data_IF_573958174131
#
_entry.id   IF_573958174131
#
_cell.length_a   1.000
_cell.length_b   1.000
_cell.length_c   1.000
_cell.angle_alpha   90.00
_cell.angle_beta   90.00
_cell.angle_gamma   90.00
#
_symmetry.space_group_name_H-M   'P 1'
#
loop_
_entity.id
_entity.type
_entity.pdbx_description
1 polymer ?
#
# COMPACT_ATOMS: atom_id res chain seq x y z
N UNK A 1 1.63 -23.63 39.33
CA UNK A 1 1.60 -22.60 40.22
C UNK A 1 2.31 -21.11 38.60
N UNK A 2 1.58 -20.51 38.03
CA UNK A 2 2.08 -19.70 36.69
C UNK A 2 2.92 -18.73 36.95
N UNK A 3 4.04 -18.78 36.12
CA UNK A 3 4.85 -17.59 36.27
C UNK A 3 3.95 -16.69 35.91
N UNK A 4 4.49 -15.13 36.64
CA UNK A 4 4.51 -13.59 36.45
C UNK A 4 5.21 -13.01 35.94
N UNK A 5 5.77 -13.68 34.81
CA UNK A 5 6.76 -12.91 33.87
C UNK A 5 5.63 -11.74 33.68
N UNK A 6 6.12 -10.42 34.43
CA UNK A 6 5.37 -8.94 34.26
C UNK A 6 6.17 -8.12 33.32
N UNK A 7 5.93 -7.97 32.34
CA UNK A 7 6.56 -7.03 31.05
C UNK A 7 7.48 -5.70 32.34
N UNK A 8 8.69 -5.94 32.42
CA UNK A 8 9.26 -4.66 32.72
C UNK A 8 8.91 -3.22 31.91
N UNK A 9 8.32 -2.51 32.53
CA UNK A 9 8.32 -1.25 31.98
C UNK A 9 9.37 -0.49 32.64
N UNK A 10 10.39 -0.42 31.94
CA UNK A 10 11.74 0.29 32.49
C UNK A 10 11.76 1.41 32.68
N UNK A 11 11.76 2.22 33.54
CA UNK A 11 11.15 3.58 33.66
C UNK A 11 12.15 4.26 33.19
N UNK A 12 12.09 5.32 32.38
CA UNK A 12 12.69 6.13 31.67
C UNK A 12 13.27 7.20 33.09
N UNK A 13 14.87 7.17 32.70
CA UNK A 13 15.46 8.06 33.72
C UNK A 13 14.88 9.54 33.98
N UNK A 14 14.37 9.89 32.92
CA UNK A 14 13.67 11.38 32.74
C UNK A 14 12.45 11.74 32.72
N UNK A 15 11.61 12.30 31.98
CA UNK A 15 10.34 12.99 31.45
C UNK A 15 10.93 13.84 30.26
N UNK A 16 11.83 14.11 29.89
CA UNK A 16 12.78 14.53 28.88
C UNK A 16 12.40 13.79 27.68
N UNK A 17 11.79 12.57 27.31
CA UNK A 17 11.99 11.90 26.21
C UNK A 17 10.33 12.35 25.41
N UNK A 18 10.22 13.62 24.90
CA UNK A 18 9.25 14.13 23.84
C UNK A 18 9.25 14.57 23.26
N UNK A 19 8.73 15.00 22.04
CA UNK A 19 9.20 15.78 20.69
C UNK A 19 9.45 17.19 21.58
N UNK A 20 10.12 17.99 21.71
CA UNK A 20 10.26 19.37 22.12
C UNK A 20 9.93 20.47 20.99
N UNK A 21 9.22 21.12 21.86
CA UNK A 21 9.34 22.50 20.75
C UNK A 21 11.15 23.36 20.24
N UNK A 22 10.67 23.98 18.98
CA UNK A 22 12.03 24.30 19.05
C UNK A 22 12.74 25.26 19.94
N UNK A 23 11.95 25.69 20.48
CA UNK A 23 12.78 27.16 21.94
C UNK A 23 13.28 26.11 22.92
N UNK A 24 12.79 25.14 23.35
CA UNK A 24 13.00 24.12 24.07
C UNK A 24 14.51 23.53 23.58
N UNK A 25 14.81 23.32 22.10
CA UNK A 25 15.55 22.65 21.86
C UNK A 25 16.75 24.13 21.32
N UNK A 26 16.03 24.82 21.48
CA UNK A 26 17.25 26.11 21.44
C UNK A 26 18.17 26.47 22.98
N UNK A 27 17.02 26.33 23.70
CA UNK A 27 17.70 26.67 24.97
C UNK A 27 18.80 25.43 25.34
N UNK A 28 17.99 23.77 25.57
CA UNK A 28 19.35 22.96 25.54
C UNK A 28 20.68 22.88 24.78
N UNK A 29 20.12 23.03 23.80
CA UNK A 29 21.84 23.39 22.63
C UNK A 29 22.20 24.87 22.64
N UNK A 30 21.87 25.69 23.23
CA UNK A 30 22.46 26.98 23.43
C UNK A 30 24.06 27.37 23.36
N UNK A 31 24.85 26.17 23.40
CA UNK A 31 25.78 26.40 23.88
C UNK A 31 27.00 25.99 22.26
N UNK A 32 26.31 25.45 21.95
CA UNK A 32 26.40 24.31 20.32
C UNK A 32 24.69 24.96 19.41
N UNK A 33 25.08 25.74 18.99
CA UNK A 33 23.65 26.03 18.04
C UNK A 33 23.84 25.61 16.40
N UNK A 34 25.15 25.05 16.42
CA UNK A 34 25.61 23.78 15.28
C UNK A 34 24.79 23.08 14.99
N UNK A 35 23.94 22.30 16.62
CA UNK A 35 24.05 20.78 16.35
C UNK A 35 22.31 21.18 15.53
N UNK A 36 21.91 22.40 16.34
CA UNK A 36 20.09 22.72 15.20
C UNK A 36 20.26 22.80 14.12
N UNK A 37 21.90 23.58 13.22
CA UNK A 37 21.65 23.61 11.97
C UNK A 37 21.63 22.59 11.12
N UNK A 38 22.77 21.68 11.66
CA UNK A 38 22.79 20.24 11.13
C UNK A 38 22.10 19.63 10.99
N UNK A 39 21.02 19.56 12.31
CA UNK A 39 19.90 18.52 11.91
C UNK A 39 18.62 19.03 10.34
N UNK A 40 18.49 20.08 10.78
CA UNK A 40 17.83 21.22 9.53
C UNK A 40 18.36 20.97 8.00
N UNK A 41 19.77 20.57 7.82
CA UNK A 41 20.60 20.66 6.75
C UNK A 41 21.02 19.10 6.45
N UNK A 42 20.51 18.28 7.70
CA UNK A 42 20.57 17.21 7.04
C UNK A 42 18.91 16.77 6.74
N UNK A 43 17.84 17.48 7.22
CA UNK A 43 16.33 17.02 6.83
C UNK A 43 16.15 17.57 4.75
N UNK A 44 17.01 18.84 5.23
CA UNK A 44 17.22 19.14 3.63
C UNK A 44 17.55 18.56 2.86
N UNK A 45 18.71 17.26 2.61
CA UNK A 45 19.22 16.64 2.20
C UNK A 45 18.06 15.40 2.09
N UNK A 46 17.53 15.15 2.71
CA UNK A 46 16.74 13.58 2.68
C UNK A 46 15.25 13.81 1.58
N UNK A 47 15.59 14.09 0.19
CA UNK A 47 14.70 13.28 -0.81
C UNK A 47 14.55 12.60 -0.91
N UNK A 48 12.76 11.73 -0.33
CA UNK A 48 12.92 10.57 -0.35
C UNK A 48 11.41 10.19 -1.54
N UNK A 49 11.46 10.03 -2.59
CA UNK A 49 9.52 10.04 -3.07
C UNK A 49 9.03 8.12 -2.88
N UNK A 50 8.09 8.32 -1.95
CA UNK A 50 7.60 6.89 -2.37
C UNK A 50 6.59 7.11 -3.13
N UNK A 51 6.44 5.86 -4.34
CA UNK A 51 5.59 5.58 -5.19
C UNK A 51 3.92 5.00 -4.74
N UNK A 52 3.16 6.26 -4.46
CA UNK A 52 2.33 5.46 -3.23
C UNK A 52 0.95 5.42 -4.61
N UNK A 53 0.19 4.27 -4.49
CA UNK A 53 -0.62 3.99 -5.70
C UNK A 53 -0.49 3.87 -6.60
N UNK A 54 0.80 3.11 -6.67
CA UNK A 54 0.99 2.20 -7.72
C UNK A 54 1.09 0.55 -6.83
N UNK A 55 0.16 -0.01 -8.03
CA UNK A 55 -0.19 -1.30 -7.81
C UNK A 55 0.48 -2.39 -8.52
N UNK A 56 1.25 -2.97 -7.19
CA UNK A 56 2.72 -3.71 -8.09
C UNK A 56 1.69 -5.34 -7.67
N UNK A 57 1.24 -5.78 -8.93
CA UNK A 57 0.22 -7.05 -9.01
C UNK A 57 0.96 -7.89 -9.49
N UNK A 58 1.14 -9.07 -8.96
CA UNK A 58 2.08 -10.31 -9.35
C UNK A 58 1.55 -10.84 -11.00
N UNK A 59 2.10 -10.97 -11.28
CA UNK A 59 1.11 -11.66 -13.05
C UNK A 59 1.03 -12.92 -12.67
N UNK A 60 -0.68 -13.19 -13.54
CA UNK A 60 -1.09 -14.48 -13.32
C UNK A 60 -0.21 -15.25 -14.27
N UNK A 61 -0.02 -16.51 -14.28
CA UNK A 61 0.40 -17.69 -15.45
C UNK A 61 -0.08 -17.43 -16.78
N UNK A 62 -0.18 -17.16 -17.95
CA UNK A 62 -0.56 -16.86 -18.68
C UNK A 62 -0.45 -18.34 -20.06
N UNK A 63 -1.50 -18.71 -21.00
CA UNK A 63 -0.73 -19.54 -21.86
C UNK A 63 -0.37 -18.89 -22.84
N UNK A 64 0.62 -19.13 -23.87
CA UNK A 64 1.80 -18.31 -24.85
C UNK A 64 1.21 -17.14 -25.16
N UNK A 65 -0.48 -17.89 -26.09
CA UNK A 65 -1.13 -16.94 -27.30
C UNK A 65 -2.37 -16.14 -26.84
N UNK A 66 -2.34 -15.83 -24.80
CA UNK A 66 -3.57 -14.84 -24.37
C UNK A 66 -2.89 -13.70 -23.82
N UNK A 67 -3.32 -12.76 -23.74
CA UNK A 67 -3.30 -11.76 -22.76
C UNK A 67 -3.69 -11.69 -21.72
N UNK A 68 -3.81 -11.21 -20.53
CA UNK A 68 -4.78 -11.18 -19.53
C UNK A 68 -6.05 -10.90 -19.50
N UNK A 69 -6.11 -10.19 -20.70
CA UNK A 69 -7.88 -9.28 -20.73
C UNK A 69 -8.49 -10.39 -21.73
N UNK A 70 -7.43 -10.79 -22.55
CA UNK A 70 -8.30 -11.96 -23.64
C UNK A 70 -9.06 -13.30 -22.58
N UNK A 71 -7.94 -14.05 -21.92
CA UNK A 71 -7.75 -15.08 -21.35
C UNK A 71 -8.68 -14.45 -19.98
N UNK A 72 -9.37 -14.33 -19.22
CA UNK A 72 -10.19 -13.04 -18.55
C UNK A 72 -11.91 -13.28 -19.36
N UNK A 73 -11.73 -12.77 -20.43
CA UNK A 73 -12.49 -12.73 -20.74
C UNK A 73 -13.19 -13.89 -21.31
N UNK A 74 -12.10 -15.10 -21.77
CA UNK A 74 -13.02 -16.25 -22.12
C UNK A 74 -13.09 -17.28 -21.25
N UNK A 75 -12.40 -17.27 -19.71
CA UNK A 75 -13.26 -17.30 -19.01
C UNK A 75 -14.04 -17.08 -18.69
N UNK A 76 -14.69 -15.92 -18.45
CA UNK A 76 -15.87 -15.69 -17.67
C UNK A 76 -17.07 -15.90 -19.21
N UNK A 77 -16.69 -15.98 -20.47
CA UNK A 77 -17.29 -16.60 -21.12
C UNK A 77 -18.00 -18.14 -20.88
N UNK A 78 -17.21 -19.26 -20.65
CA UNK A 78 -17.10 -20.26 -20.39
C UNK A 78 -17.89 -20.55 -18.83
N UNK A 79 -17.48 -19.73 -18.16
CA UNK A 79 -18.35 -19.52 -16.78
C UNK A 79 -19.73 -19.59 -17.17
N UNK A 80 -19.86 -17.86 -18.01
CA UNK A 80 -21.55 -17.29 -18.51
C UNK A 80 -22.13 -18.59 -18.57
N UNK A 81 -21.65 -19.45 -19.51
CA UNK A 81 -22.52 -20.71 -20.38
C UNK A 81 -22.62 -21.37 -19.12
N UNK A 82 -21.73 -22.13 -18.28
CA UNK A 82 -21.84 -23.29 -17.32
C UNK A 82 -23.10 -22.52 -15.69
N UNK A 83 -23.14 -21.20 -15.35
CA UNK A 83 -23.72 -20.83 -14.43
C UNK A 83 -25.43 -20.46 -15.04
N UNK A 84 -25.19 -19.83 -16.11
CA UNK A 84 -26.61 -19.28 -16.91
C UNK A 84 -26.87 -20.33 -18.68
N UNK A 85 -26.98 -21.15 -18.75
CA UNK A 85 -27.46 -21.93 -19.61
C UNK A 85 -28.57 -21.34 -20.74
N UNK A 86 -29.24 -20.41 -20.36
CA UNK A 86 -30.07 -19.15 -21.12
C UNK A 86 -29.91 -18.06 -20.54
N UNK A 87 -28.92 -17.12 -20.76
CA UNK A 87 -28.48 -15.91 -20.13
C UNK A 87 -29.19 -14.82 -21.16
N UNK A 88 -29.86 -14.37 -20.33
CA UNK A 88 -30.57 -12.66 -20.60
C UNK A 88 -29.77 -12.06 -21.33
N UNK A 89 -30.32 -11.08 -21.89
CA UNK A 89 -29.89 -9.77 -22.66
C UNK A 89 -28.62 -8.99 -21.40
N UNK A 90 -29.74 -8.60 -20.53
CA UNK A 90 -29.10 -7.94 -19.25
C UNK A 90 -27.64 -8.37 -18.70
N UNK A 91 -27.97 -9.61 -18.35
CA UNK A 91 -26.63 -10.49 -17.91
C UNK A 91 -25.54 -10.50 -19.00
N UNK A 92 -25.27 -10.87 -20.36
CA UNK A 92 -24.50 -10.24 -21.24
C UNK A 92 -24.36 -8.99 -20.92
N UNK A 93 -24.66 -8.06 -21.05
CA UNK A 93 -24.17 -6.71 -20.97
C UNK A 93 -23.77 -6.34 -20.23
N UNK A 94 -24.05 -6.63 -18.97
CA UNK A 94 -23.31 -6.69 -17.37
C UNK A 94 -22.07 -7.22 -17.75
N UNK A 95 -22.03 -8.41 -18.07
CA UNK A 95 -20.49 -8.56 -17.95
C UNK A 95 -19.76 -8.17 -19.18
N UNK A 96 -20.34 -7.66 -20.31
CA UNK A 96 -19.33 -6.66 -21.25
C UNK A 96 -19.00 -5.56 -20.26
N UNK A 97 -20.25 -5.06 -19.82
CA UNK A 97 -19.87 -3.35 -18.85
C UNK A 97 -18.41 -3.90 -18.32
N UNK A 98 -18.80 -5.07 -16.96
CA UNK A 98 -17.59 -5.38 -15.99
C UNK A 98 -16.25 -5.49 -16.90
N UNK A 99 -15.97 -6.19 -17.79
CA UNK A 99 -14.78 -6.56 -18.62
C UNK A 99 -14.46 -5.35 -19.53
N UNK A 100 -15.40 -4.09 -19.78
CA UNK A 100 -14.40 -3.17 -20.47
C UNK A 100 -14.01 -2.38 -19.19
N UNK A 101 -14.66 -2.19 -18.18
CA UNK A 101 -14.01 -1.51 -16.05
C UNK A 101 -12.84 -2.00 -15.81
N UNK A 102 -12.70 -3.52 -15.85
CA UNK A 102 -11.60 -4.34 -15.48
C UNK A 102 -10.47 -3.75 -16.49
N UNK A 103 -10.70 -4.38 -17.85
CA UNK A 103 -9.61 -3.59 -18.61
C UNK A 103 -9.50 -2.63 -18.64
N UNK A 104 -9.66 -1.34 -18.58
CA UNK A 104 -9.46 -0.19 -18.32
C UNK A 104 -8.64 0.07 -17.35
N UNK A 105 -8.79 -0.49 -16.41
CA UNK A 105 -8.38 0.00 -15.07
C UNK A 105 -6.75 -1.02 -14.68
N UNK A 106 -6.77 -1.80 -15.59
CA UNK A 106 -5.62 -3.03 -15.52
C UNK A 106 -5.76 -4.43 -15.24
N UNK A 107 -6.34 -4.16 -14.13
CA UNK A 107 -6.80 -5.72 -13.53
C UNK A 107 -7.16 -7.14 -13.86
N UNK A 108 -7.12 -7.27 -15.15
CA UNK A 108 -7.56 -8.56 -16.04
C UNK A 108 -6.49 -9.55 -15.16
N UNK A 109 -5.11 -9.14 -14.88
CA UNK A 109 -4.79 -10.11 -14.22
C UNK A 109 -4.71 -10.13 -12.53
N UNK A 110 -5.52 -9.58 -11.92
CA UNK A 110 -5.45 -9.69 -10.62
C UNK A 110 -6.64 -11.24 -10.34
#
# INVERSE_FOLDING_TARGET
MGTKERFYHQKLETDEYYFKSPSEMEKIFSRVPQALKNSIAIADKCNLELNLGKIHLPAYPLPPSYSAQDYLKKLCVEGLKKYYPIPSSEVIKRLQYELKIINQMGFAGY
#
